data_IF_797854362929
#
_entry.id   IF_797854362929
#
_cell.length_a   1.000
_cell.length_b   1.000
_cell.length_c   1.000
_cell.angle_alpha   90.00
_cell.angle_beta   90.00
_cell.angle_gamma   90.00
#
_symmetry.space_group_name_H-M   'P 1'
#
loop_
_entity.id
_entity.type
_entity.pdbx_description
1 polymer ?
#
# COMPACT_ATOMS: atom_id res chain seq x y z
N UNK A 1 -8.93 85.46 -10.90
CA UNK A 1 -7.92 84.67 -11.61
C UNK A 1 -8.32 83.46 -11.89
N UNK A 2 -8.34 82.89 -12.49
CA UNK A 2 -8.56 81.37 -13.48
C UNK A 2 -7.00 80.70 -13.56
N UNK A 3 -7.34 79.67 -12.91
CA UNK A 3 -6.00 78.68 -13.22
C UNK A 3 -6.26 78.12 -14.23
N UNK A 4 -5.32 78.06 -15.14
CA UNK A 4 -5.34 77.52 -16.67
C UNK A 4 -4.91 76.14 -16.23
N UNK A 5 -5.77 75.29 -16.56
CA UNK A 5 -5.63 73.75 -16.56
C UNK A 5 -4.80 72.86 -18.04
N UNK A 6 -3.71 73.26 -18.01
CA UNK A 6 -2.66 72.64 -18.72
C UNK A 6 -3.19 71.01 -19.24
N UNK A 7 -3.72 71.50 -20.76
CA UNK A 7 -4.09 69.91 -21.22
C UNK A 7 -2.86 69.34 -22.11
N UNK A 8 -2.16 68.74 -21.83
CA UNK A 8 -0.75 67.84 -22.42
C UNK A 8 -1.45 66.68 -22.89
N UNK A 9 -1.43 66.59 -23.60
CA UNK A 9 -2.35 64.77 -24.60
C UNK A 9 -0.99 64.48 -24.57
N UNK A 10 -1.09 63.04 -24.65
CA UNK A 10 -0.09 61.44 -24.43
C UNK A 10 0.86 61.67 -25.68
N UNK A 11 1.78 62.17 -25.73
CA UNK A 11 2.44 61.62 -26.81
C UNK A 11 2.52 60.18 -27.60
N UNK A 12 2.72 60.05 -28.84
CA UNK A 12 2.25 58.61 -29.59
C UNK A 12 3.47 57.92 -28.85
N UNK A 13 4.49 58.15 -29.05
CA UNK A 13 5.59 57.36 -28.28
C UNK A 13 5.30 56.69 -26.45
N UNK A 14 4.88 57.64 -26.09
CA UNK A 14 4.35 57.07 -24.96
C UNK A 14 3.18 55.81 -24.73
N UNK A 15 2.51 56.27 -25.58
CA UNK A 15 0.84 54.92 -25.87
C UNK A 15 1.74 53.74 -26.74
N UNK A 16 2.89 53.68 -27.38
CA UNK A 16 3.21 52.96 -28.21
C UNK A 16 4.00 51.68 -26.85
N UNK A 17 4.64 52.66 -25.83
CA UNK A 17 5.17 51.76 -24.64
C UNK A 17 4.31 51.19 -23.86
N UNK A 18 3.05 52.05 -23.26
CA UNK A 18 2.13 51.37 -22.37
C UNK A 18 1.55 49.73 -23.36
N UNK A 19 0.68 50.20 -24.67
CA UNK A 19 0.68 49.08 -25.76
C UNK A 19 1.51 48.62 -25.50
N UNK A 20 2.56 48.24 -25.84
CA UNK A 20 3.76 47.34 -25.57
C UNK A 20 3.88 46.79 -24.78
N UNK A 21 4.13 46.87 -23.37
CA UNK A 21 4.54 46.51 -22.11
C UNK A 21 2.77 45.72 -21.52
N UNK A 22 1.81 46.45 -21.93
CA UNK A 22 0.76 45.84 -21.94
C UNK A 22 0.39 44.32 -22.75
N UNK A 23 0.47 44.52 -23.90
CA UNK A 23 0.85 43.12 -24.66
C UNK A 23 1.14 42.12 -24.07
N UNK A 24 2.58 42.50 -23.37
CA UNK A 24 3.31 41.49 -22.79
C UNK A 24 3.20 40.88 -21.84
N UNK A 25 2.51 41.56 -20.84
CA UNK A 25 1.51 41.20 -19.79
C UNK A 25 0.21 39.97 -20.27
N UNK A 26 -0.37 40.71 -21.17
CA UNK A 26 -1.28 39.74 -21.60
C UNK A 26 -0.87 38.27 -22.10
N UNK A 27 0.12 38.39 -23.09
CA UNK A 27 0.40 36.99 -23.61
C UNK A 27 0.93 35.86 -22.47
N UNK A 28 2.09 36.52 -21.85
CA UNK A 28 1.85 35.99 -20.41
C UNK A 28 0.93 35.03 -19.36
N UNK A 29 0.29 36.58 -19.27
CA UNK A 29 -0.89 35.89 -18.47
C UNK A 29 -1.43 34.88 -18.97
N UNK A 30 -2.14 34.53 -19.95
CA UNK A 30 -3.15 34.30 -21.18
C UNK A 30 -2.18 32.80 -21.12
N UNK A 31 -0.85 32.54 -21.35
CA UNK A 31 -0.25 31.13 -21.29
C UNK A 31 0.01 30.56 -19.83
N UNK A 32 -0.24 31.02 -18.71
CA UNK A 32 -0.49 30.67 -17.50
C UNK A 32 -1.77 30.37 -16.84
N UNK A 33 -2.84 31.01 -17.48
CA UNK A 33 -4.14 30.88 -17.43
C UNK A 33 -4.21 29.50 -18.19
N UNK A 34 -3.93 28.94 -19.27
CA UNK A 34 -4.52 28.13 -20.30
C UNK A 34 -3.68 26.42 -19.47
N UNK A 35 -2.35 27.02 -18.48
CA UNK A 35 -2.04 26.12 -17.85
C UNK A 35 -2.44 25.54 -16.44
N UNK A 36 -3.16 26.75 -15.62
CA UNK A 36 -4.27 26.79 -14.99
C UNK A 36 -5.35 25.68 -14.89
N UNK A 37 -5.85 26.31 -16.17
CA UNK A 37 -7.38 25.70 -16.78
C UNK A 37 -7.31 24.19 -16.68
N UNK A 38 -6.02 23.96 -17.83
CA UNK A 38 -5.63 22.20 -17.76
C UNK A 38 -4.95 20.97 -16.11
N UNK A 39 -4.44 21.98 -15.40
CA UNK A 39 -4.23 21.58 -14.53
C UNK A 39 -5.68 21.54 -13.36
N UNK A 40 -6.58 22.06 -12.91
CA UNK A 40 -8.02 22.35 -12.80
C UNK A 40 -8.45 21.33 -13.53
N UNK A 41 -8.68 20.89 -14.52
CA UNK A 41 -9.30 19.86 -15.40
C UNK A 41 -8.32 18.33 -15.05
N UNK A 42 -7.23 18.30 -15.09
CA UNK A 42 -6.80 16.84 -14.44
C UNK A 42 -6.77 16.71 -12.84
N UNK A 43 -7.19 17.52 -12.37
CA UNK A 43 -7.54 17.40 -10.61
C UNK A 43 -8.54 17.08 -10.52
N UNK A 44 -9.91 17.41 -11.48
CA UNK A 44 -11.36 17.28 -11.54
C UNK A 44 -11.21 15.69 -12.12
N UNK A 45 -11.07 15.72 -13.31
CA UNK A 45 -11.04 14.04 -13.64
C UNK A 45 -10.38 13.21 -12.92
N UNK A 46 -9.75 13.52 -12.08
CA UNK A 46 -8.99 12.66 -10.99
C UNK A 46 -9.83 12.03 -9.36
N UNK A 47 -10.01 13.09 -9.54
CA UNK A 47 -11.72 13.49 -8.41
C UNK A 47 -12.81 12.42 -9.00
N UNK A 48 -13.33 12.61 -10.26
CA UNK A 48 -14.23 12.14 -10.73
C UNK A 48 -13.65 10.21 -10.39
N UNK A 49 -12.72 9.65 -11.03
CA UNK A 49 -12.56 8.35 -10.90
C UNK A 49 -12.14 7.92 -9.91
N UNK A 50 -11.75 8.74 -8.67
CA UNK A 50 -11.43 8.02 -7.55
C UNK A 50 -12.97 8.32 -6.59
N UNK A 51 -14.27 8.80 -7.48
CA UNK A 51 -15.28 8.82 -6.92
C UNK A 51 -16.23 7.65 -7.55
N UNK A 52 -15.35 7.40 -9.14
CA UNK A 52 -16.32 6.30 -9.08
C UNK A 52 -15.66 5.13 -8.57
N UNK A 53 -15.18 5.14 -8.26
CA UNK A 53 -13.77 4.02 -7.81
C UNK A 53 -14.70 3.70 -6.62
N UNK A 54 -15.03 4.33 -5.55
CA UNK A 54 -15.70 4.62 -4.32
C UNK A 54 -16.97 4.19 -4.65
N UNK A 55 -17.65 4.96 -5.60
CA UNK A 55 -19.56 4.40 -5.99
C UNK A 55 -19.64 2.68 -6.60
N UNK A 56 -18.20 2.27 -6.84
CA UNK A 56 -18.70 0.52 -7.22
C UNK A 56 -18.03 0.09 -6.43
N UNK A 57 -17.35 0.24 -5.40
CA UNK A 57 -17.36 -0.04 -4.38
C UNK A 57 -18.24 -0.13 -2.85
N UNK A 58 -19.16 0.92 -3.11
CA UNK A 58 -20.11 1.31 -2.06
C UNK A 58 -21.10 0.34 -2.56
N UNK A 59 -21.38 -0.16 -4.06
CA UNK A 59 -22.40 -0.15 -4.79
C UNK A 59 -22.65 -1.66 -4.23
N UNK A 60 -20.99 -2.69 -4.49
CA UNK A 60 -20.35 -4.19 -4.38
C UNK A 60 -20.96 -4.17 -2.60
N UNK A 61 -20.47 -3.79 -2.06
CA UNK A 61 -20.52 -3.58 -0.26
C UNK A 61 -22.16 -3.60 -0.43
N UNK A 62 -22.82 -2.50 -0.83
CA UNK A 62 -23.89 -2.69 0.06
C UNK A 62 -24.96 -3.41 -1.07
N UNK A 63 -24.26 -4.64 -1.29
CA UNK A 63 -25.36 -5.94 -2.20
C UNK A 63 -26.13 -5.09 -3.15
N UNK A 64 -25.87 -4.04 -3.79
CA UNK A 64 -27.41 -3.71 -4.86
C UNK A 64 -27.17 -4.77 -5.86
N UNK A 65 -28.37 -4.90 -5.50
CA UNK A 65 -28.81 -5.88 -6.36
C UNK A 65 -28.55 -7.59 -6.94
N UNK A 66 -27.48 -7.60 -5.48
CA UNK A 66 -26.71 -9.19 -5.42
C UNK A 66 -25.62 -9.05 -6.24
N UNK A 67 -24.97 -8.38 -6.22
CA UNK A 67 -24.24 -8.53 -7.67
C UNK A 67 -22.63 -7.38 -6.94
N UNK A 68 -21.82 -7.49 -7.77
CA UNK A 68 -20.95 -7.29 -7.56
C UNK A 68 -20.35 -6.03 -8.62
N UNK A 69 -19.62 -4.65 -8.52
CA UNK A 69 -19.39 -4.09 -9.07
C UNK A 69 -17.52 -3.58 -9.80
N UNK A 70 -17.46 -3.00 -10.86
CA UNK A 70 -15.92 -2.27 -10.64
C UNK A 70 -15.92 -1.18 -12.32
N UNK A 71 -14.82 -0.78 -12.02
CA UNK A 71 -14.20 0.07 -12.82
C UNK A 71 -14.10 -0.19 -14.26
N UNK A 72 -14.21 -0.20 -15.49
CA UNK A 72 -13.30 -0.43 -16.78
C UNK A 72 -12.44 1.03 -16.90
N UNK A 73 -11.44 0.75 -17.36
CA UNK A 73 -10.58 1.93 -17.71
C UNK A 73 -10.43 1.56 -19.65
N UNK A 74 -10.69 2.90 -20.06
CA UNK A 74 -10.30 2.38 -21.61
C UNK A 74 -9.62 4.28 -22.20
N UNK A 75 -8.50 4.28 -22.92
CA UNK A 75 -8.11 5.43 -23.28
C UNK A 75 -9.13 6.55 -23.39
N UNK A 76 -9.93 6.87 -23.76
CA UNK A 76 -10.56 8.10 -23.51
C UNK A 76 -12.00 8.21 -22.67
N UNK A 77 -12.06 7.20 -22.24
CA UNK A 77 -13.33 6.63 -20.78
C UNK A 77 -13.09 6.36 -19.78
N UNK A 78 -13.82 5.80 -18.86
CA UNK A 78 -13.85 4.68 -18.08
C UNK A 78 -15.44 4.76 -17.86
N UNK A 79 -15.90 3.45 -16.99
CA UNK A 79 -17.09 3.42 -16.98
C UNK A 79 -17.26 2.16 -15.85
N UNK A 80 -18.28 2.39 -14.94
CA UNK A 80 -19.16 1.86 -14.10
C UNK A 80 -19.86 0.83 -14.32
N UNK A 81 -19.52 -0.83 -13.87
CA UNK A 81 -20.34 -1.84 -14.47
C UNK A 81 -20.82 -2.66 -13.51
N UNK A 82 -20.93 -3.85 -13.47
CA UNK A 82 -22.11 -4.51 -12.87
C UNK A 82 -21.38 -6.08 -13.06
N UNK A 83 -21.30 -6.74 -12.48
CA UNK A 83 -20.92 -8.36 -12.43
C UNK A 83 -19.25 -8.48 -12.81
N UNK A 84 -19.06 -9.31 -12.79
CA UNK A 84 -16.86 -10.31 -12.55
C UNK A 84 -16.61 -9.43 -13.61
N UNK A 85 -17.06 -9.86 -15.32
CA UNK A 85 -16.48 -9.40 -16.04
C UNK A 85 -17.41 -8.49 -16.85
N UNK A 86 -16.39 -7.52 -17.45
CA UNK A 86 -16.98 -6.37 -18.85
C UNK A 86 -17.49 -7.14 -19.54
N UNK A 87 -18.91 -6.68 -19.89
CA UNK A 87 -19.28 -6.53 -21.04
C UNK A 87 -20.09 -5.19 -21.87
N UNK A 88 -18.89 -4.78 -22.95
CA UNK A 88 -19.13 -3.70 -23.48
C UNK A 88 -20.68 -3.40 -24.05
N UNK A 89 -21.18 -4.39 -24.15
CA UNK A 89 -22.95 -4.59 -24.35
C UNK A 89 -23.97 -4.32 -23.13
N UNK A 90 -23.73 -4.29 -22.25
CA UNK A 90 -24.40 -4.39 -21.44
C UNK A 90 -25.17 -2.94 -21.52
N UNK A 91 -26.18 -2.72 -21.37
CA UNK A 91 -27.29 -1.00 -21.52
C UNK A 91 -27.07 -0.40 -19.38
N UNK A 92 -26.83 -1.13 -18.77
CA UNK A 92 -26.60 -0.53 -17.60
C UNK A 92 -25.20 0.12 -17.58
N UNK A 93 -24.07 0.08 -18.22
CA UNK A 93 -22.59 0.26 -17.75
C UNK A 93 -22.99 2.08 -17.99
N UNK A 94 -22.43 2.89 -17.15
CA UNK A 94 -22.69 3.89 -16.48
C UNK A 94 -21.01 4.85 -17.56
N UNK A 95 -21.18 5.10 -18.10
CA UNK A 95 -19.55 5.34 -19.16
C UNK A 95 -19.78 7.38 -18.64
N UNK A 96 -18.19 7.15 -18.39
CA UNK A 96 -17.66 8.80 -17.83
C UNK A 96 -16.44 8.95 -19.68
N UNK A 97 -16.25 10.17 -20.08
CA UNK A 97 -15.30 10.70 -20.60
C UNK A 97 -13.99 11.85 -19.97
N UNK A 98 -13.12 11.45 -20.27
CA UNK A 98 -11.90 12.22 -20.07
C UNK A 98 -12.20 13.53 -20.21
N UNK A 99 -11.53 14.61 -20.05
CA UNK A 99 -11.20 15.55 -20.52
C UNK A 99 -10.29 15.42 -21.47
N UNK A 100 -10.49 15.91 -22.64
CA UNK A 100 -9.40 16.25 -24.32
C UNK A 100 -7.97 16.42 -23.55
N UNK A 101 -7.61 16.89 -23.26
CA UNK A 101 -6.50 17.10 -22.06
C UNK A 101 -5.82 16.25 -21.42
N UNK A 102 -6.89 15.33 -20.97
CA UNK A 102 -5.97 14.31 -20.25
C UNK A 102 -6.30 12.50 -20.59
N UNK A 103 -4.97 12.11 -20.44
CA UNK A 103 -5.26 10.75 -20.94
C UNK A 103 -5.10 9.75 -19.30
N UNK A 104 -5.23 9.09 -19.60
CA UNK A 104 -5.22 7.18 -18.72
C UNK A 104 -4.24 6.82 -19.45
N UNK A 105 -3.16 6.65 -18.35
CA UNK A 105 -1.78 5.36 -18.63
C UNK A 105 -1.98 4.33 -18.11
N UNK A 106 -1.79 3.50 -18.77
CA UNK A 106 -1.44 1.83 -17.92
C UNK A 106 0.06 1.86 -17.42
N UNK A 107 -0.10 0.92 -16.40
CA UNK A 107 1.00 0.67 -15.42
C UNK A 107 0.78 -0.87 -15.50
N UNK A 108 0.46 -1.68 -15.32
CA UNK A 108 -0.39 -2.66 -15.51
C UNK A 108 0.41 -3.86 -17.02
N UNK A 109 0.86 -2.86 -17.44
CA UNK A 109 1.78 -3.99 -19.33
C UNK A 109 0.49 -4.18 -19.62
N UNK A 110 -1.16 -4.25 -19.55
CA UNK A 110 -1.68 -4.60 -20.85
C UNK A 110 -1.85 -3.25 -21.44
N UNK A 111 -2.09 -3.63 -23.42
CA UNK A 111 -2.53 -2.61 -23.84
C UNK A 111 -3.74 -2.16 -23.79
N UNK A 112 -3.84 -1.07 -23.12
CA UNK A 112 -5.42 -0.68 -22.34
C UNK A 112 -6.60 -1.89 -21.95
N UNK A 113 -7.70 -1.17 -21.54
CA UNK A 113 -8.96 -2.41 -21.27
C UNK A 113 -8.67 -3.05 -19.38
N UNK A 114 -7.95 -2.09 -18.47
CA UNK A 114 -8.03 -3.09 -17.26
C UNK A 114 -9.44 -2.69 -16.27
N UNK A 115 -10.11 -3.64 -15.71
CA UNK A 115 -10.66 -3.55 -15.04
C UNK A 115 -10.40 -3.63 -13.31
N UNK A 116 -11.09 -2.46 -12.57
CA UNK A 116 -10.49 -2.81 -11.40
C UNK A 116 -12.14 -3.33 -10.55
N UNK A 117 -12.44 -4.55 -10.30
CA UNK A 117 -12.84 -5.30 -9.46
C UNK A 117 -13.34 -5.05 -8.17
N UNK A 118 -14.41 -5.32 -7.25
CA UNK A 118 -14.58 -5.29 -5.69
C UNK A 118 -14.71 -6.89 -5.30
N UNK A 119 -14.74 -7.14 -4.56
CA UNK A 119 -15.16 -8.53 -3.83
C UNK A 119 -16.57 -7.83 -2.61
N UNK A 120 -17.29 -8.91 -2.88
CA UNK A 120 -18.54 -8.59 -2.30
C UNK A 120 -18.57 -8.35 -0.64
N UNK A 121 -17.61 -9.39 -0.55
CA UNK A 121 -17.80 -9.64 0.99
C UNK A 121 -16.74 -8.76 1.68
N UNK A 122 -15.43 -8.95 1.33
CA UNK A 122 -14.41 -7.76 2.07
C UNK A 122 -13.93 -6.44 1.34
N UNK A 123 -14.74 -5.99 0.31
CA UNK A 123 -14.58 -5.32 -0.09
C UNK A 123 -13.23 -4.95 -1.19
N UNK A 124 -12.42 -6.24 -1.30
CA UNK A 124 -11.11 -6.29 -1.77
C UNK A 124 -10.84 -6.28 -2.83
N UNK A 125 -9.73 -5.46 -3.65
CA UNK A 125 -9.62 -6.19 -5.26
C UNK A 125 -8.44 -6.47 -5.49
N UNK A 126 -8.04 -7.53 -6.30
CA UNK A 126 -7.09 -8.29 -6.62
C UNK A 126 -6.38 -7.41 -7.56
N UNK A 127 -6.77 -6.21 -7.63
CA UNK A 127 -6.06 -5.27 -8.45
C UNK A 127 -5.44 -4.04 -7.90
N UNK A 128 -4.42 -4.30 -7.46
CA UNK A 128 -3.99 -3.34 -6.65
C UNK A 128 -2.80 -2.82 -7.25
N UNK A 129 -2.31 -1.38 -7.17
CA UNK A 129 -1.82 -0.56 -7.57
C UNK A 129 -2.12 0.73 -8.03
N UNK A 130 -1.51 1.64 -8.81
CA UNK A 130 -1.36 3.14 -9.28
C UNK A 130 -2.18 2.79 -10.49
N UNK A 131 -2.86 4.10 -10.55
CA UNK A 131 -3.69 4.32 -11.86
C UNK A 131 -3.05 6.41 -12.03
N UNK A 132 -2.43 6.23 -13.44
CA UNK A 132 -2.04 7.72 -13.78
C UNK A 132 -3.14 8.04 -14.56
N UNK A 133 -3.32 9.42 -14.54
CA UNK A 133 -3.80 10.27 -15.25
C UNK A 133 -2.38 11.12 -15.58
N UNK A 134 -2.83 12.02 -16.94
CA UNK A 134 -1.40 12.93 -17.10
C UNK A 134 -2.29 14.26 -18.39
N UNK A 135 -1.45 14.77 -18.69
CA UNK A 135 -2.23 15.94 -19.46
C UNK A 135 -1.34 15.25 -20.83
N UNK A 136 -1.87 15.50 -21.78
CA UNK A 136 -1.80 15.14 -23.21
C UNK A 136 -0.40 15.88 -23.50
N UNK A 137 -0.64 16.97 -23.16
CA UNK A 137 0.57 17.93 -23.83
C UNK A 137 1.97 18.37 -22.60
N UNK A 138 1.35 17.49 -21.88
CA UNK A 138 2.66 17.72 -20.94
C UNK A 138 2.69 16.28 -20.16
N UNK A 139 3.59 15.52 -20.31
CA UNK A 139 3.62 14.41 -19.31
C UNK A 139 4.16 14.35 -18.00
N UNK A 140 5.00 14.86 -18.19
CA UNK A 140 5.41 15.45 -16.57
C UNK A 140 4.07 16.14 -15.84
N UNK A 141 3.20 16.32 -16.27
CA UNK A 141 1.89 17.04 -15.19
C UNK A 141 0.99 15.74 -15.14
N UNK A 142 1.33 15.40 -14.22
CA UNK A 142 0.61 13.57 -14.00
C UNK A 142 0.05 13.49 -12.34
N UNK A 143 -0.77 13.12 -12.33
CA UNK A 143 -1.64 12.65 -10.79
C UNK A 143 -1.20 10.80 -10.81
N UNK A 144 -1.39 10.57 -9.60
CA UNK A 144 -1.16 8.95 -9.33
C UNK A 144 -2.31 8.69 -8.22
N UNK A 145 -3.38 7.79 -9.02
CA UNK A 145 -4.54 7.27 -8.10
C UNK A 145 -3.91 6.00 -7.59
N UNK A 146 -4.23 5.76 -6.23
CA UNK A 146 -3.45 4.79 -5.37
C UNK A 146 -4.27 3.65 -4.90
N UNK A 147 -4.40 2.59 -5.23
CA UNK A 147 -5.47 1.63 -4.95
C UNK A 147 -5.05 0.66 -3.96
N UNK A 148 -5.45 0.33 -2.57
CA UNK A 148 -5.28 -0.66 -1.53
C UNK A 148 -5.55 -2.33 -2.04
N UNK A 149 -5.06 -3.40 -1.41
CA UNK A 149 -5.27 -4.44 -1.02
C UNK A 149 -7.10 -4.32 -0.69
N UNK A 150 -6.86 -3.59 0.54
CA UNK A 150 -8.39 -3.62 1.25
C UNK A 150 -9.33 -2.72 0.26
N UNK A 151 -9.29 -2.00 -0.79
CA UNK A 151 -10.10 -1.62 -1.51
C UNK A 151 -10.24 -0.28 -0.68
N UNK A 152 -9.33 0.39 -0.85
CA UNK A 152 -9.29 2.01 -0.47
C UNK A 152 -8.69 2.65 -1.88
N UNK A 153 -9.11 3.39 -1.76
CA UNK A 153 -8.96 4.55 -3.23
C UNK A 153 -8.92 5.87 -2.76
N UNK A 154 -7.45 6.39 -3.50
CA UNK A 154 -6.98 7.82 -3.54
C UNK A 154 -5.92 8.34 -3.91
N UNK A 155 -5.64 9.42 -3.72
CA UNK A 155 -4.61 10.31 -4.08
C UNK A 155 -2.98 9.67 -3.73
N UNK A 156 -2.06 9.54 -4.79
CA UNK A 156 -0.69 9.33 -4.01
C UNK A 156 -0.39 10.35 -2.90
N UNK A 157 0.25 9.97 -1.81
CA UNK A 157 0.25 10.88 -0.69
C UNK A 157 -0.91 10.26 0.36
N UNK A 158 -2.27 10.35 -0.04
CA UNK A 158 -3.39 10.57 0.74
C UNK A 158 -3.64 9.39 1.05
N UNK A 159 -3.25 8.11 0.10
CA UNK A 159 -3.34 6.44 0.46
C UNK A 159 -1.81 6.20 0.44
N UNK A 160 -0.94 5.67 1.62
CA UNK A 160 -0.04 5.21 1.45
C UNK A 160 -0.12 3.39 0.86
N UNK A 161 0.03 3.28 0.05
CA UNK A 161 0.11 1.67 -0.35
C UNK A 161 0.99 0.42 0.48
N UNK A 162 1.73 1.03 1.50
CA UNK A 162 2.45 0.08 2.21
C UNK A 162 0.99 -0.44 2.84
N UNK A 163 0.68 -1.55 3.10
CA UNK A 163 -0.07 -1.98 4.05
C UNK A 163 0.90 -1.90 5.16
N UNK A 164 0.66 -0.61 5.74
CA UNK A 164 0.75 0.16 7.35
C UNK A 164 0.01 -0.43 7.84
N UNK A 165 -0.92 -1.22 7.73
CA UNK A 165 -0.83 -2.21 8.95
C UNK A 165 0.06 -2.27 9.88
N UNK A 166 0.12 -1.55 10.89
CA UNK A 166 1.23 -2.13 12.05
C UNK A 166 0.64 -3.58 12.16
N UNK A 167 1.56 -4.67 11.11
CA UNK A 167 1.56 -5.59 11.15
C UNK A 167 2.22 -6.44 12.63
N UNK A 168 1.82 -7.12 13.01
CA UNK A 168 1.66 -7.18 14.19
C UNK A 168 3.41 -8.10 14.53
N UNK A 169 4.04 -6.98 14.47
CA UNK A 169 5.78 -7.69 14.75
C UNK A 169 5.67 -8.50 15.52
N UNK A 170 4.90 -8.83 16.92
CA UNK A 170 4.92 -9.44 17.46
C UNK A 170 4.16 -11.25 16.94
N UNK A 171 4.02 -11.01 16.08
CA UNK A 171 3.64 -12.36 15.16
C UNK A 171 4.51 -12.84 13.65
N UNK A 172 5.83 -13.51 14.31
CA UNK A 172 6.46 -13.66 12.83
C UNK A 172 6.31 -15.18 12.68
N UNK A 173 5.95 -15.51 11.25
CA UNK A 173 5.95 -17.14 10.89
C UNK A 173 7.27 -17.03 9.87
N UNK A 174 8.02 -18.48 10.31
CA UNK A 174 9.35 -18.75 9.78
C UNK A 174 9.12 -20.29 9.07
N UNK A 175 8.97 -20.08 7.62
CA UNK A 175 8.51 -21.42 6.72
C UNK A 175 10.04 -21.85 6.77
N UNK A 176 10.40 -22.86 7.62
CA UNK A 176 11.78 -23.42 7.85
C UNK A 176 12.37 -24.02 6.40
N UNK A 177 11.44 -25.28 5.65
CA UNK A 177 11.89 -25.58 4.60
C UNK A 177 12.47 -27.25 4.99
N UNK A 178 12.17 -27.45 6.36
CA UNK A 178 12.20 -28.75 7.11
C UNK A 178 11.30 -28.79 8.23
N UNK A 179 11.16 -29.95 8.68
CA UNK A 179 10.20 -30.86 9.60
C UNK A 179 11.31 -30.88 11.09
N UNK A 180 10.89 -29.89 12.04
CA UNK A 180 10.72 -30.31 13.28
C UNK A 180 10.12 -31.09 14.07
N UNK A 181 9.93 -32.29 13.53
CA UNK A 181 9.80 -33.66 14.14
C UNK A 181 10.54 -34.49 14.67
N UNK A 182 11.15 -34.99 15.84
CA UNK A 182 12.21 -34.87 16.38
C UNK A 182 12.81 -34.21 17.08
N UNK A 183 12.48 -32.70 16.39
CA UNK A 183 13.58 -31.91 17.63
C UNK A 183 13.56 -32.05 18.79
N UNK A 184 15.04 -32.01 19.80
CA UNK A 184 15.37 -32.23 20.95
C UNK A 184 14.98 -30.92 21.87
N UNK A 185 15.70 -29.61 21.38
CA UNK A 185 16.16 -28.37 22.49
C UNK A 185 15.54 -27.27 21.08
N UNK A 186 14.87 -26.23 22.16
CA UNK A 186 14.62 -25.14 21.50
C UNK A 186 15.74 -24.16 22.75
N UNK A 187 16.85 -23.52 22.01
CA UNK A 187 17.43 -22.31 22.86
C UNK A 187 16.96 -21.14 22.62
N UNK A 188 17.50 -20.71 23.76
CA UNK A 188 17.40 -19.35 23.54
C UNK A 188 18.07 -18.22 24.08
N UNK A 189 18.68 -17.65 23.91
CA UNK A 189 20.48 -16.94 23.84
C UNK A 189 19.94 -15.50 23.94
N UNK A 190 19.91 -14.54 25.13
CA UNK A 190 19.95 -12.96 25.00
C UNK A 190 20.99 -12.41 25.04
N UNK A 191 20.79 -11.28 24.84
CA UNK A 191 21.79 -10.26 25.06
C UNK A 191 23.51 -10.61 24.66
N UNK A 192 23.08 -10.97 23.40
CA UNK A 192 24.45 -11.99 22.47
C UNK A 192 25.51 -12.50 23.32
N UNK A 193 25.12 -13.17 24.43
CA UNK A 193 25.52 -13.85 25.29
C UNK A 193 26.54 -15.44 24.37
N UNK A 194 27.55 -16.22 24.39
CA UNK A 194 27.75 -17.26 24.03
C UNK A 194 27.27 -18.32 24.88
N UNK A 195 26.35 -17.99 26.48
CA UNK A 195 25.48 -19.21 26.95
C UNK A 195 24.09 -19.32 26.29
N UNK A 196 23.89 -20.35 26.97
CA UNK A 196 21.75 -20.67 26.71
C UNK A 196 21.43 -20.27 27.60
N UNK A 197 20.87 -18.89 27.91
CA UNK A 197 19.82 -18.49 28.78
C UNK A 197 18.33 -19.54 29.42
N UNK A 198 17.93 -19.97 28.32
CA UNK A 198 17.14 -21.14 28.19
C UNK A 198 17.44 -21.86 27.32
N UNK A 199 17.09 -23.48 27.79
CA UNK A 199 16.66 -23.93 27.33
C UNK A 199 15.86 -25.34 27.32
N UNK A 200 14.82 -25.65 26.46
CA UNK A 200 13.34 -26.24 26.27
C UNK A 200 13.67 -27.20 25.71
N UNK A 201 12.64 -28.49 26.52
CA UNK A 201 13.10 -30.08 25.86
C UNK A 201 11.47 -29.99 25.47
N UNK A 202 11.93 -30.05 24.05
CA UNK A 202 10.70 -29.69 23.07
C UNK A 202 9.68 -30.89 23.10
N UNK A 203 10.17 -32.02 23.19
CA UNK A 203 9.25 -33.15 23.83
C UNK A 203 8.84 -33.25 25.03
N UNK A 204 8.52 -32.22 25.51
CA UNK A 204 7.68 -31.75 26.52
C UNK A 204 6.30 -30.99 25.99
N UNK A 205 6.65 -30.42 25.12
CA UNK A 205 5.33 -29.14 23.92
C UNK A 205 5.02 -29.78 23.13
N UNK A 206 5.40 -31.06 22.49
CA UNK A 206 4.66 -31.84 21.02
C UNK A 206 3.50 -32.42 21.51
N UNK A 207 2.58 -32.30 20.53
CA UNK A 207 1.18 -32.92 20.97
C UNK A 207 2.08 -34.27 20.48
N UNK A 208 0.97 -35.67 20.76
CA UNK A 208 1.83 -37.44 20.97
C UNK A 208 2.19 -37.68 19.05
N UNK A 209 1.29 -36.73 18.31
CA UNK A 209 1.95 -37.70 16.82
C UNK A 209 2.78 -35.96 16.36
N UNK A 210 3.52 -35.75 16.82
CA UNK A 210 4.46 -34.18 16.70
C UNK A 210 4.09 -33.41 15.71
N UNK A 211 2.58 -33.25 15.70
CA UNK A 211 2.09 -32.45 14.48
C UNK A 211 2.36 -31.17 14.80
N UNK A 212 2.66 -30.84 16.29
CA UNK A 212 1.87 -28.97 16.74
C UNK A 212 2.55 -29.23 17.99
N UNK A 213 3.55 -28.40 18.24
CA UNK A 213 4.57 -27.81 18.99
C UNK A 213 3.42 -26.39 19.74
N UNK A 214 3.79 -26.42 20.90
CA UNK A 214 3.34 -25.15 21.66
C UNK A 214 4.13 -25.07 22.53
N UNK A 215 4.79 -23.90 23.15
CA UNK A 215 5.31 -23.92 24.28
C UNK A 215 5.65 -22.24 24.47
N UNK A 216 5.12 -21.58 25.56
CA UNK A 216 5.35 -20.53 26.17
C UNK A 216 5.99 -20.34 27.53
N UNK A 217 6.77 -19.54 27.97
CA UNK A 217 7.90 -18.86 28.90
C UNK A 217 7.89 -17.89 29.18
N UNK A 218 8.30 -17.06 30.34
CA UNK A 218 9.37 -16.03 30.94
C UNK A 218 10.48 -16.56 31.66
N UNK A 219 11.83 -15.80 31.02
CA UNK A 219 12.57 -15.92 31.51
C UNK A 219 13.11 -14.48 32.05
N UNK A 220 14.35 -14.64 32.79
CA UNK A 220 14.18 -13.12 33.99
C UNK A 220 16.28 -13.53 33.22
N UNK A 221 15.90 -12.26 32.65
CA UNK A 221 17.66 -11.70 32.28
C UNK A 221 18.21 -10.83 32.61
N UNK A 222 19.11 -11.13 33.18
CA UNK A 222 19.79 -10.32 34.37
C UNK A 222 18.97 -8.93 35.28
N UNK A 223 17.52 -9.69 35.29
CA UNK A 223 16.62 -9.16 36.62
C UNK A 223 15.56 -8.17 35.43
N UNK A 224 14.90 -8.77 34.07
CA UNK A 224 14.47 -8.02 33.49
C UNK A 224 13.39 -9.33 33.03
N UNK A 225 12.47 -9.65 32.97
CA UNK A 225 11.89 -10.54 32.76
C UNK A 225 11.19 -10.20 31.68
N UNK A 226 11.29 -11.57 30.34
CA UNK A 226 11.16 -11.10 28.83
C UNK A 226 10.22 -12.68 28.57
N UNK A 227 9.17 -12.55 28.15
CA UNK A 227 7.73 -13.54 27.71
C UNK A 227 7.63 -13.56 26.21
N UNK A 228 7.81 -15.03 26.13
CA UNK A 228 7.59 -15.22 24.90
C UNK A 228 6.70 -16.42 24.55
N UNK A 229 6.36 -17.07 23.50
CA UNK A 229 5.65 -17.76 22.60
C UNK A 229 6.16 -18.41 21.48
N UNK A 230 6.06 -19.69 21.40
CA UNK A 230 7.28 -20.10 20.69
C UNK A 230 6.19 -21.83 19.81
N UNK A 231 5.36 -21.39 18.86
CA UNK A 231 4.56 -22.28 18.46
C UNK A 231 4.37 -22.40 16.62
N UNK A 232 4.04 -23.80 16.47
CA UNK A 232 4.01 -23.89 15.15
C UNK A 232 2.69 -23.63 14.63
N UNK A 233 2.98 -22.71 13.50
CA UNK A 233 1.29 -22.89 12.25
C UNK A 233 0.64 -23.82 11.99
N UNK A 234 2.10 -24.64 11.35
CA UNK A 234 2.20 -25.83 10.55
C UNK A 234 3.12 -26.91 11.18
N UNK A 235 3.10 -28.13 11.02
CA UNK A 235 4.17 -29.13 11.35
C UNK A 235 3.97 -30.48 10.28
N UNK A 236 4.86 -30.79 9.81
CA UNK A 236 4.37 -32.21 9.24
C UNK A 236 5.77 -33.05 8.67
N UNK A 237 5.89 -33.95 8.21
CA UNK A 237 7.00 -34.83 8.26
C UNK A 237 8.30 -34.59 7.01
N UNK A 238 8.03 -33.40 6.33
CA UNK A 238 9.05 -32.41 5.33
C UNK A 238 9.48 -31.03 5.56
N UNK A 239 7.96 -30.45 6.55
CA UNK A 239 7.61 -28.77 6.71
C UNK A 239 7.83 -28.29 8.05
N UNK A 240 7.40 -27.67 8.27
CA UNK A 240 7.31 -26.50 9.81
C UNK A 240 7.36 -24.96 9.44
N UNK A 241 5.93 -24.39 9.44
CA UNK A 241 6.21 -22.81 9.82
C UNK A 241 5.56 -23.17 11.33
N UNK A 242 7.20 -22.17 11.49
CA UNK A 242 7.31 -22.03 13.37
C UNK A 242 7.12 -20.56 13.29
N UNK A 243 5.78 -20.16 14.42
CA UNK A 243 5.70 -19.01 15.06
C UNK A 243 6.21 -18.15 15.93
N UNK A 244 6.91 -17.45 16.04
CA UNK A 244 7.51 -16.59 17.34
C UNK A 244 6.45 -15.48 17.48
N UNK A 245 6.24 -15.69 18.80
CA UNK A 245 5.42 -14.92 19.80
C UNK A 245 6.16 -13.56 19.99
N UNK A 246 6.69 -12.31 20.04
CA UNK A 246 7.56 -11.22 20.89
C UNK A 246 6.84 -10.35 20.97
N UNK A 247 6.04 -9.85 21.91
CA UNK A 247 5.38 -8.15 22.43
C UNK A 247 6.68 -7.21 23.12
N UNK A 248 7.23 -6.60 22.30
CA UNK A 248 8.07 -5.55 22.45
C UNK A 248 7.84 -4.76 23.82
N UNK A 249 6.53 -4.56 24.80
CA UNK A 249 6.10 -3.91 25.79
C UNK A 249 6.63 -5.18 27.48
N UNK A 250 6.76 -6.50 27.07
CA UNK A 250 7.90 -7.64 27.54
C UNK A 250 8.35 -8.15 27.82
N UNK A 251 9.29 -7.39 26.57
CA UNK A 251 10.90 -8.24 25.97
C UNK A 251 11.31 -6.83 25.10
N UNK A 252 12.36 -6.41 25.88
CA UNK A 252 13.24 -5.73 25.99
C UNK A 252 15.09 -5.97 25.48
N UNK A 253 15.50 -7.00 25.62
CA UNK A 253 17.04 -7.80 25.45
C UNK A 253 16.47 -8.31 24.21
N UNK A 254 18.19 -7.89 23.27
CA UNK A 254 18.19 -9.10 22.04
C UNK A 254 18.18 -10.50 22.74
N UNK A 255 17.38 -11.32 21.51
CA UNK A 255 17.46 -12.77 21.39
C UNK A 255 17.59 -13.22 19.75
N UNK A 256 18.44 -14.19 20.11
CA UNK A 256 18.68 -15.38 18.94
C UNK A 256 18.05 -16.58 19.72
N UNK A 257 17.55 -17.59 18.91
CA UNK A 257 16.45 -18.42 18.93
C UNK A 257 17.04 -19.92 17.75
N UNK A 258 17.48 -21.13 18.84
CA UNK A 258 18.05 -22.21 17.91
C UNK A 258 16.95 -23.38 17.99
N UNK A 259 17.36 -24.29 17.42
CA UNK A 259 16.41 -25.60 17.55
C UNK A 259 17.88 -26.32 17.39
N UNK A 260 17.93 -27.11 18.25
CA UNK A 260 19.43 -28.54 17.92
C UNK A 260 20.60 -27.89 17.78
N UNK A 261 20.95 -26.67 18.32
CA UNK A 261 21.80 -25.68 17.31
C UNK A 261 21.45 -25.01 16.13
N UNK A 262 20.58 -25.47 15.33
CA UNK A 262 20.48 -24.77 14.12
C UNK A 262 19.69 -23.16 14.52
N UNK A 263 20.32 -21.97 13.85
CA UNK A 263 19.87 -20.78 14.34
C UNK A 263 18.72 -21.00 13.12
N UNK A 264 17.59 -20.35 13.65
CA UNK A 264 16.09 -20.04 13.29
C UNK A 264 16.33 -18.85 13.02
N UNK A 265 16.33 -17.56 14.11
CA UNK A 265 15.88 -16.27 14.08
C UNK A 265 16.77 -15.84 15.05
N UNK A 266 16.97 -14.48 14.97
CA UNK A 266 17.49 -13.22 15.16
C UNK A 266 16.69 -12.54 15.98
N UNK A 267 16.62 -11.52 16.98
CA UNK A 267 15.97 -10.51 17.27
C UNK A 267 16.81 -9.18 17.74
N UNK A 268 16.90 -8.10 17.44
CA UNK A 268 17.30 -6.78 18.42
C UNK A 268 16.52 -6.80 20.04
N UNK A 269 16.98 -5.77 20.78
CA UNK A 269 16.32 -4.60 21.76
C UNK A 269 15.11 -4.63 21.55
N UNK A 270 14.96 -4.06 20.23
CA UNK A 270 13.89 -3.05 19.99
C UNK A 270 13.07 -4.21 19.11
N UNK A 271 12.92 -5.71 19.08
CA UNK A 271 12.16 -6.37 18.50
C UNK A 271 12.05 -6.80 17.41
N UNK A 272 13.24 -6.38 16.24
CA UNK A 272 13.52 -6.01 14.75
C UNK A 272 13.95 -7.57 14.73
N UNK A 273 12.90 -8.50 13.63
CA UNK A 273 13.77 -9.58 13.26
C UNK A 273 13.96 -9.71 12.40
N UNK A 274 15.07 -11.11 12.25
CA UNK A 274 15.97 -11.48 10.94
C UNK A 274 16.32 -12.84 11.58
N UNK A 275 16.52 -13.25 10.37
CA UNK A 275 16.44 -14.56 10.01
C UNK A 275 18.08 -15.50 9.88
N UNK A 276 17.95 -16.29 10.84
CA UNK A 276 18.62 -17.11 10.85
C UNK A 276 19.18 -18.35 9.52
N UNK A 277 20.88 -19.27 9.77
CA UNK A 277 20.80 -19.65 7.96
C UNK A 277 20.18 -20.92 8.12
N UNK A 278 19.27 -21.49 9.29
CA UNK A 278 18.00 -22.27 9.14
C UNK A 278 16.31 -21.95 9.13
N UNK A 279 16.41 -20.49 9.40
CA UNK A 279 15.12 -19.77 9.44
C UNK A 279 14.12 -20.06 7.86
N UNK A 280 14.93 -20.58 6.76
CA UNK A 280 14.39 -20.35 5.91
C UNK A 280 13.42 -19.27 4.93
N UNK A 281 12.37 -18.82 4.84
CA UNK A 281 11.62 -17.58 4.47
C UNK A 281 10.85 -17.05 5.78
N UNK A 282 10.80 -15.21 6.11
CA UNK A 282 10.06 -15.11 7.26
C UNK A 282 9.34 -13.92 6.34
N UNK A 283 8.18 -14.06 7.28
CA UNK A 283 6.42 -13.37 6.60
C UNK A 283 6.34 -12.95 8.23
N UNK A 284 5.35 -11.58 8.54
CA UNK A 284 4.92 -10.96 9.33
C UNK A 284 3.76 -11.19 9.10
N UNK A 285 3.09 -11.11 10.11
CA UNK A 285 1.24 -11.10 10.48
C UNK A 285 0.55 -9.89 10.49
#
# INVERSE_FOLDING_TARGET
>A
MLKCLNKRGFSLVEILLVVSTASILVVGGFVSYRSFVKRLELNTSVNDVISALHLASERTLSSKENDQYGVRFEPTYYAIYKGFDWDVNDPNNEVFYFSDNVEYTDIWGNTFGVSVVFDRITGKTDHVGDIILRLVDDNDENRVIKISPSGRVGLAGTINLTDTRVIDSRHIHFALGWSLQGASDLELHFDDTVDVDETVVMADYFNPDETEFDWTGTIDVNGEPQTLRVHTHSLDEFDTVLCIHRDGRYNTKMLDVSVDGNAIASFTADGVPSVGVFGGTMSIQ
#
